data_IF_808189951511
#
_entry.id   IF_808189951511
#
_cell.length_a   1.000
_cell.length_b   1.000
_cell.length_c   1.000
_cell.angle_alpha   90.00
_cell.angle_beta   90.00
_cell.angle_gamma   90.00
#
_symmetry.space_group_name_H-M   'P 1'
#
loop_
_entity.id
_entity.type
_entity.pdbx_description
1 polymer ?
#
# COMPACT_ATOMS: atom_id res chain seq x y z
N UNK A 1 5.47 25.98 -14.25
CA UNK A 1 5.11 24.80 -13.47
C UNK A 1 4.57 23.92 -14.17
N UNK A 2 5.77 23.17 -13.91
CA UNK A 2 5.70 21.87 -14.76
C UNK A 2 4.40 20.87 -13.64
N UNK A 3 3.63 20.12 -14.11
CA UNK A 3 3.83 19.22 -15.61
C UNK A 3 2.13 18.14 -15.27
N UNK A 4 2.17 17.66 -16.72
CA UNK A 4 0.97 17.22 -16.89
C UNK A 4 1.20 15.61 -16.61
N UNK A 5 -0.41 15.03 -15.88
CA UNK A 5 -0.44 13.44 -15.79
C UNK A 5 -2.09 13.35 -16.10
N UNK A 6 -1.88 12.62 -17.56
CA UNK A 6 -3.58 12.44 -18.32
C UNK A 6 -4.38 11.19 -17.84
N UNK A 7 -5.48 11.53 -17.45
CA UNK A 7 -6.90 11.15 -17.39
C UNK A 7 -7.76 11.79 -18.10
N UNK A 8 -8.06 11.42 -19.37
CA UNK A 8 -9.57 12.59 -20.25
C UNK A 8 -10.42 13.22 -19.28
N UNK A 9 -10.50 14.36 -19.38
CA UNK A 9 -11.15 15.73 -18.97
C UNK A 9 -10.83 15.66 -17.49
N UNK A 10 -11.04 17.20 -17.34
CA UNK A 10 -11.19 17.93 -16.14
C UNK A 10 -12.64 17.76 -15.45
N UNK A 11 -13.25 16.64 -15.01
CA UNK A 11 -14.33 16.13 -13.97
C UNK A 11 -13.94 17.01 -12.75
N UNK A 12 -14.64 17.73 -12.31
CA UNK A 12 -14.05 18.58 -11.19
C UNK A 12 -15.61 17.53 -10.73
N UNK A 13 -14.99 16.70 -9.49
CA UNK A 13 -15.18 15.61 -8.82
C UNK A 13 -15.82 16.40 -6.98
N UNK A 14 -17.25 16.76 -7.42
CA UNK A 14 -17.50 17.68 -5.97
C UNK A 14 -18.38 16.64 -4.64
N UNK A 15 -17.31 17.28 -3.61
CA UNK A 15 -17.76 16.36 -2.63
C UNK A 15 -16.72 17.26 -0.81
N UNK A 16 -17.68 18.28 -0.62
CA UNK A 16 -16.96 19.44 -0.20
C UNK A 16 -16.91 19.31 1.64
N UNK A 17 -15.64 18.97 2.24
CA UNK A 17 -16.04 18.22 3.90
C UNK A 17 -16.38 19.55 4.63
N UNK A 18 -16.41 20.68 4.21
CA UNK A 18 -16.76 22.25 4.88
C UNK A 18 -17.98 22.24 5.03
N UNK A 19 -18.78 21.90 3.95
CA UNK A 19 -19.94 22.27 3.87
C UNK A 19 -20.97 21.00 3.77
N UNK A 20 -20.50 19.81 3.71
CA UNK A 20 -21.09 18.64 4.07
C UNK A 20 -20.64 17.62 5.34
N UNK A 21 -21.28 18.16 6.33
CA UNK A 21 -20.85 18.05 7.84
C UNK A 21 -21.74 16.98 7.92
N UNK A 22 -23.04 17.20 7.52
CA UNK A 22 -23.29 15.69 7.83
C UNK A 22 -23.39 14.31 7.54
N UNK A 23 -21.94 14.13 6.57
CA UNK A 23 -21.52 13.54 6.36
C UNK A 23 -20.24 12.41 7.49
N UNK A 24 -20.27 13.00 8.58
CA UNK A 24 -19.09 12.71 9.39
C UNK A 24 -19.94 12.49 10.93
N UNK A 25 -21.26 11.84 10.37
CA UNK A 25 -22.06 11.33 11.66
C UNK A 25 -21.53 9.69 11.89
N UNK A 26 -21.60 9.24 12.78
CA UNK A 26 -21.76 8.61 13.48
C UNK A 26 -22.75 7.09 12.34
N UNK A 27 -22.39 6.44 11.75
CA UNK A 27 -22.92 5.09 10.71
C UNK A 27 -22.06 5.53 8.90
N UNK A 28 -22.95 6.67 8.96
CA UNK A 28 -22.71 6.99 7.19
C UNK A 28 -21.37 6.71 6.87
N UNK A 29 -20.04 7.07 7.21
CA UNK A 29 -18.78 6.14 7.09
C UNK A 29 -18.81 4.31 6.49
N UNK A 30 -19.36 3.94 7.78
CA UNK A 30 -19.69 2.22 8.05
C UNK A 30 -20.20 2.20 6.74
N UNK A 31 -21.93 2.64 6.21
CA UNK A 31 -22.76 2.41 5.45
C UNK A 31 -21.82 2.57 3.98
N UNK A 32 -21.21 4.02 3.86
CA UNK A 32 -20.27 4.11 2.66
C UNK A 32 -19.43 2.87 2.38
N UNK A 33 -18.71 2.59 3.35
CA UNK A 33 -17.50 1.64 3.44
C UNK A 33 -18.49 0.07 2.98
N UNK A 34 -19.41 -0.30 3.42
CA UNK A 34 -19.93 -1.31 2.78
C UNK A 34 -20.56 -1.52 1.39
N UNK A 35 -21.05 -0.38 0.93
CA UNK A 35 -21.51 -0.16 -0.49
C UNK A 35 -19.85 -0.17 -1.19
N UNK A 36 -18.77 0.40 -0.84
CA UNK A 36 -17.64 0.24 -1.79
C UNK A 36 -17.11 -1.17 -1.52
N UNK A 37 -17.51 -1.62 -0.46
CA UNK A 37 -17.04 -3.41 -0.31
C UNK A 37 -17.57 -4.20 -1.08
N UNK A 38 -18.63 -4.13 -1.60
CA UNK A 38 -19.46 -4.58 -2.52
C UNK A 38 -19.59 -4.53 -3.86
N UNK A 39 -19.26 -3.35 -3.97
CA UNK A 39 -18.60 -3.07 -5.58
C UNK A 39 -17.13 -3.47 -6.16
N UNK A 40 -16.11 -3.45 -4.90
CA UNK A 40 -14.56 -4.11 -4.84
C UNK A 40 -14.69 -5.48 -5.01
N UNK A 41 -15.75 -6.29 -3.90
CA UNK A 41 -16.03 -7.55 -3.98
C UNK A 41 -16.03 -7.85 -5.55
N UNK A 42 -17.33 -7.34 -6.49
CA UNK A 42 -17.95 -7.81 -7.62
C UNK A 42 -16.93 -7.05 -8.90
N UNK A 43 -15.97 -6.28 -8.52
CA UNK A 43 -14.99 -6.18 -9.83
C UNK A 43 -13.75 -6.05 -8.79
N UNK A 44 -13.14 -7.30 -9.68
CA UNK A 44 -11.52 -7.33 -9.46
C UNK A 44 -10.66 -5.67 -10.20
N UNK A 45 -10.06 -5.23 -9.24
CA UNK A 45 -9.07 -3.93 -9.77
C UNK A 45 -8.28 -4.52 -10.95
N UNK A 46 -8.58 -4.30 -11.89
CA UNK A 46 -7.79 -4.45 -13.49
C UNK A 46 -6.27 -3.74 -13.44
N UNK A 47 -6.60 -2.36 -12.66
CA UNK A 47 -5.71 -1.21 -13.11
C UNK A 47 -4.47 -1.26 -11.76
N UNK A 48 -3.54 -1.37 -12.05
CA UNK A 48 -2.43 -1.52 -10.66
C UNK A 48 -2.24 0.18 -10.61
N UNK A 49 -2.69 0.61 -9.64
CA UNK A 49 -2.55 2.17 -8.95
C UNK A 49 -0.91 2.31 -8.90
N UNK A 50 0.01 1.38 -8.29
CA UNK A 50 1.05 1.70 -8.08
C UNK A 50 1.88 1.33 -9.33
N UNK A 51 1.49 1.26 -10.54
CA UNK A 51 2.11 0.88 -11.80
C UNK A 51 3.70 2.08 -12.49
N UNK A 52 2.84 3.35 -11.94
CA UNK A 52 4.15 4.44 -12.17
C UNK A 52 4.90 4.42 -11.20
N UNK A 53 5.40 3.69 -9.94
CA UNK A 53 5.84 3.74 -8.99
C UNK A 53 7.26 3.11 -9.03
N UNK A 54 8.55 3.23 -9.16
CA UNK A 54 9.26 2.19 -9.27
C UNK A 54 9.05 0.87 -8.39
N UNK A 55 9.39 0.00 -8.19
CA UNK A 55 9.07 -1.32 -7.56
C UNK A 55 10.97 -1.09 -6.50
N UNK A 56 10.08 -0.61 -5.07
CA UNK A 56 10.82 -0.78 -4.01
C UNK A 56 11.84 -1.80 -4.05
N UNK A 57 13.07 -1.01 -3.66
CA UNK A 57 14.15 -1.90 -3.27
C UNK A 57 14.27 -2.12 -1.45
N UNK A 58 13.72 -3.56 -1.46
CA UNK A 58 13.65 -3.79 0.36
C UNK A 58 14.93 -4.11 0.64
N UNK A 59 16.11 -4.46 -0.14
CA UNK A 59 17.63 -4.55 0.57
C UNK A 59 18.08 -3.42 0.47
N UNK A 60 17.80 -2.21 0.73
CA UNK A 60 18.45 -1.06 0.26
C UNK A 60 19.71 -0.83 1.97
N UNK A 61 18.25 -1.33 3.15
CA UNK A 61 19.02 -0.82 4.59
C UNK A 61 19.23 -2.39 5.12
N UNK A 62 19.33 -3.00 4.19
CA UNK A 62 20.19 -4.70 4.99
C UNK A 62 21.45 -4.24 4.75
N UNK A 63 21.81 -4.80 6.15
CA UNK A 63 23.63 -4.55 6.34
C UNK A 63 24.01 -5.87 5.68
N UNK A 64 25.14 -6.37 5.51
CA UNK A 64 25.73 -7.64 5.13
C UNK A 64 25.27 -8.92 5.58
N UNK A 65 25.72 -8.41 7.48
CA UNK A 65 25.24 -9.44 8.15
C UNK A 65 23.87 -9.29 8.52
N UNK A 66 22.99 -8.89 7.79
CA UNK A 66 21.87 -9.23 7.77
C UNK A 66 20.92 -10.30 7.28
N UNK A 67 22.06 -9.82 5.58
CA UNK A 67 21.64 -10.26 4.18
C UNK A 67 22.29 -11.97 4.64
N UNK A 68 22.82 -12.20 5.00
CA UNK A 68 23.85 -13.17 5.62
C UNK A 68 22.88 -14.06 6.58
N UNK A 69 21.93 -13.53 7.93
CA UNK A 69 21.10 -14.23 8.57
C UNK A 69 19.94 -14.47 8.05
N UNK A 70 19.31 -13.94 7.03
CA UNK A 70 18.06 -14.08 6.56
C UNK A 70 18.29 -14.81 5.90
N UNK A 71 19.43 -15.19 5.02
CA UNK A 71 19.54 -16.84 4.07
C UNK A 71 19.84 -17.73 4.70
N UNK A 72 20.57 -17.94 6.33
CA UNK A 72 20.71 -19.12 7.28
C UNK A 72 19.16 -19.48 8.00
N UNK A 73 18.40 -18.01 7.64
CA UNK A 73 16.78 -18.75 7.86
C UNK A 73 15.89 -19.37 6.80
N UNK A 74 15.80 -19.02 5.80
CA UNK A 74 15.14 -19.56 4.89
C UNK A 74 16.14 -20.42 4.44
N UNK A 75 16.97 -21.00 4.58
CA UNK A 75 18.09 -22.25 4.40
C UNK A 75 17.57 -23.56 5.88
N UNK A 76 16.33 -22.63 6.83
CA UNK A 76 16.46 -23.20 8.10
C UNK A 76 18.03 -23.67 8.57
N UNK A 77 19.15 -23.22 8.55
CA UNK A 77 20.66 -23.64 8.91
C UNK A 77 20.60 -23.16 10.49
N UNK A 78 21.14 -24.24 11.57
CA UNK A 78 21.46 -23.38 12.66
C UNK A 78 22.00 -22.31 12.91
N UNK A 79 22.02 -21.91 14.09
CA UNK A 79 22.79 -20.90 14.47
C UNK A 79 24.19 -21.58 14.14
N UNK A 80 25.42 -21.01 14.01
CA UNK A 80 26.36 -20.85 14.18
C UNK A 80 26.82 -21.44 15.82
N UNK A 81 27.40 -22.49 16.46
CA UNK A 81 27.79 -22.64 17.73
C UNK A 81 29.21 -21.59 18.17
N UNK A 82 28.76 -20.72 19.06
CA UNK A 82 30.34 -20.09 19.38
C UNK A 82 30.85 -21.25 20.89
N UNK A 83 32.09 -21.41 20.01
CA UNK A 83 32.75 -22.46 20.87
C UNK A 83 33.57 -21.28 21.90
N UNK A 84 33.12 -21.23 23.52
CA UNK A 84 34.25 -20.19 24.38
C UNK A 84 35.53 -21.22 24.83
N UNK A 85 36.66 -21.45 23.72
CA UNK A 85 37.62 -22.32 24.14
C UNK A 85 38.97 -21.81 24.57
#
# INVERSE_FOLDING_TARGET
>A
MAGTGSVAGEVVVDALPYFDQGCEVPGVREAAGALVEEETCRYRPTKNYLSYLTAPDYSAFKTDIMRNEFERLAARRPIELLSMK
#
